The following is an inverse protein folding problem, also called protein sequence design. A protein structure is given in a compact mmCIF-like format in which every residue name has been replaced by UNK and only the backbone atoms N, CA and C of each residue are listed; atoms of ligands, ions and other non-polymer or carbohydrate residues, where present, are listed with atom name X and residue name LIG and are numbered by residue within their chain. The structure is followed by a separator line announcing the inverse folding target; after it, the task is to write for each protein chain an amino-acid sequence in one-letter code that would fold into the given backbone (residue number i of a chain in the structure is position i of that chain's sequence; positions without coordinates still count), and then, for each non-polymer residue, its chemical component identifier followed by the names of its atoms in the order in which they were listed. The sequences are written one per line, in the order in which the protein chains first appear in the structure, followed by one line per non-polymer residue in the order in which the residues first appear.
data_IF_151306265168
#
_entry.id   IF_151306265168
#
_cell.length_a   1.000
_cell.length_b   1.000
_cell.length_c   1.000
_cell.angle_alpha   90.00
_cell.angle_beta   90.00
_cell.angle_gamma   90.00
#
_symmetry.space_group_name_H-M   'P 1'
#
loop_
_entity.id
_entity.type
_entity.pdbx_description
1 polymer ?
#
# COMPACT_ATOMS: atom_id res chain seq x y z
N UNK A 1 -25.36 8.17 8.04
CA UNK A 1 -23.50 8.94 7.88
C UNK A 1 -22.85 9.15 8.84
N UNK A 2 -23.42 9.66 10.10
CA UNK A 2 -22.52 9.62 11.19
C UNK A 2 -22.27 8.33 12.14
N UNK A 3 -23.04 7.11 12.06
CA UNK A 3 -23.26 6.18 12.66
C UNK A 3 -21.75 5.54 11.96
N UNK A 4 -22.15 5.31 10.69
CA UNK A 4 -20.83 4.67 9.85
C UNK A 4 -19.64 5.42 9.74
N UNK A 5 -19.35 6.15 10.05
CA UNK A 5 -18.08 6.80 10.20
C UNK A 5 -17.76 6.64 11.44
N UNK A 6 -18.16 6.53 12.45
CA UNK A 6 -17.85 5.70 14.00
C UNK A 6 -17.73 4.61 14.03
N UNK A 7 -17.51 3.76 13.33
CA UNK A 7 -17.76 2.28 13.00
C UNK A 7 -16.50 2.21 12.40
N UNK A 8 -16.47 3.07 11.54
CA UNK A 8 -14.83 2.97 10.66
C UNK A 8 -14.06 3.44 11.72
N UNK A 9 -13.93 4.03 12.05
CA UNK A 9 -13.01 4.70 13.30
C UNK A 9 -12.86 3.90 14.42
N UNK A 10 -13.34 3.37 14.85
CA UNK A 10 -13.22 2.18 15.58
C UNK A 10 -13.44 1.13 15.35
N UNK A 11 -13.11 0.23 13.82
CA UNK A 11 -12.28 -0.50 13.32
C UNK A 11 -11.18 -0.10 12.97
N UNK A 12 -10.55 1.40 12.64
CA UNK A 12 -9.43 1.39 12.13
C UNK A 12 -8.54 1.47 13.99
N UNK A 13 -8.87 2.02 14.90
CA UNK A 13 -8.58 1.94 16.12
C UNK A 13 -8.36 0.65 16.79
N UNK A 14 -9.00 -0.13 16.60
CA UNK A 14 -8.91 -1.76 16.82
C UNK A 14 -7.74 -2.45 15.79
N UNK A 15 -8.14 -2.30 14.91
CA UNK A 15 -6.64 -2.44 13.75
C UNK A 15 -5.55 -2.16 14.47
N UNK A 16 -5.05 -0.97 14.39
CA UNK A 16 -3.97 -0.17 14.89
C UNK A 16 -3.37 -0.80 16.03
N UNK A 17 -4.24 -0.87 17.46
CA UNK A 17 -4.00 -1.75 18.47
C UNK A 17 -3.34 -3.53 18.61
N UNK A 18 -4.08 -3.89 17.26
CA UNK A 18 -4.41 -5.62 17.05
C UNK A 18 -2.58 -6.06 16.62
N UNK A 19 -2.28 -4.51 15.52
CA UNK A 19 -0.99 -4.69 14.66
C UNK A 19 0.29 -3.94 14.86
N UNK A 20 0.10 -3.02 15.99
CA UNK A 20 0.69 -2.39 16.61
C UNK A 20 2.08 -3.05 17.17
N UNK A 21 2.02 -4.09 17.76
CA UNK A 21 3.35 -5.11 17.94
C UNK A 21 3.81 -5.66 16.26
N UNK A 22 3.56 -5.34 15.22
CA UNK A 22 3.71 -6.08 14.07
C UNK A 22 4.00 -4.82 12.80
N UNK A 23 4.15 -3.29 13.36
CA UNK A 23 4.52 -2.50 13.10
C UNK A 23 5.51 -2.42 12.17
N UNK A 24 6.41 -2.61 12.93
CA UNK A 24 7.94 -2.49 12.23
C UNK A 24 8.78 -3.87 11.73
N UNK A 25 7.83 -4.70 11.65
CA UNK A 25 8.62 -6.32 11.22
C UNK A 25 8.72 -5.95 9.93
N UNK A 26 10.02 -6.75 9.42
CA UNK A 26 10.18 -6.49 8.06
C UNK A 26 9.15 -7.07 7.00
N UNK A 27 9.85 -6.74 5.56
CA UNK A 27 9.30 -7.15 4.47
C UNK A 27 8.93 -8.26 4.24
N UNK A 28 7.92 -9.15 3.63
CA UNK A 28 7.77 -10.81 3.76
C UNK A 28 7.41 -10.60 2.28
N UNK A 29 7.71 -12.51 1.61
CA UNK A 29 6.76 -12.51 0.35
C UNK A 29 7.15 -11.48 -0.84
N UNK A 30 6.26 -10.91 -1.44
CA UNK A 30 6.00 -10.31 -2.49
C UNK A 30 6.58 -8.73 -2.32
N UNK A 31 6.24 -8.34 -1.13
CA UNK A 31 6.82 -6.99 -1.12
C UNK A 31 8.16 -6.74 -1.60
N UNK A 32 9.40 -7.43 -1.20
CA UNK A 32 10.44 -7.36 -2.24
C UNK A 32 10.52 -6.91 -3.67
N UNK A 33 9.39 -7.83 -4.59
CA UNK A 33 9.40 -7.61 -6.13
C UNK A 33 8.34 -6.59 -5.89
N UNK A 34 7.50 -6.30 -5.27
CA UNK A 34 6.56 -5.40 -5.79
C UNK A 34 6.78 -3.61 -5.25
N UNK A 35 7.68 -3.27 -4.63
CA UNK A 35 8.44 -2.24 -2.92
C UNK A 35 9.62 -2.04 -3.31
N UNK A 36 10.31 -2.98 -2.76
CA UNK A 36 12.22 -2.73 -2.43
C UNK A 36 12.59 -2.26 -3.75
N UNK A 37 11.85 -3.72 -5.00
CA UNK A 37 12.68 -3.52 -6.23
C UNK A 37 11.80 -2.86 -7.33
N UNK A 38 10.93 -2.23 -6.80
CA UNK A 38 10.10 -1.64 -8.24
C UNK A 38 9.85 -0.28 -8.37
N UNK A 39 11.31 0.21 -8.84
CA UNK A 39 11.35 1.76 -9.00
C UNK A 39 10.26 2.18 -9.85
N UNK A 40 8.85 1.54 -10.45
CA UNK A 40 8.00 2.47 -10.58
C UNK A 40 6.99 2.88 -9.68
N UNK A 41 7.22 2.70 -8.67
CA UNK A 41 6.90 2.96 -7.10
C UNK A 41 7.79 4.70 -6.60
N UNK A 42 8.71 4.98 -6.97
CA UNK A 42 9.56 6.31 -6.70
C UNK A 42 9.42 7.17 -7.22
N UNK A 43 8.53 7.60 -8.26
CA UNK A 43 8.45 8.91 -8.61
C UNK A 43 7.15 8.78 -9.07
N UNK A 44 6.30 9.93 -9.68
CA UNK A 44 5.18 9.93 -10.23
C UNK A 44 5.40 10.08 -11.89
N UNK A 45 6.70 10.16 -12.14
CA UNK A 45 6.37 10.13 -13.88
C UNK A 45 6.68 8.57 -14.29
N UNK A 46 5.78 7.80 -13.22
CA UNK A 46 6.01 6.10 -13.52
C UNK A 46 4.70 6.13 -13.97
N UNK A 47 3.32 7.10 -13.49
CA UNK A 47 2.22 6.61 -13.49
C UNK A 47 1.77 6.48 -14.75
N UNK A 48 2.00 7.07 -16.08
CA UNK A 48 1.92 5.77 -17.36
C UNK A 48 2.13 4.65 -17.62
N UNK A 49 2.59 4.03 -17.19
CA UNK A 49 3.07 2.62 -16.71
C UNK A 49 2.08 1.59 -15.43
N UNK A 50 1.37 2.82 -15.14
CA UNK A 50 0.58 1.64 -13.96
C UNK A 50 -0.79 1.23 -14.76
N UNK A 51 -0.94 2.09 -16.05
CA UNK A 51 -1.74 1.64 -16.95
C UNK A 51 -1.59 0.91 -18.14
N UNK A 52 -0.31 0.47 -17.98
CA UNK A 52 0.24 -0.59 -19.28
C UNK A 52 0.17 -2.16 -18.58
N UNK A 53 -0.44 -2.46 -17.27
CA UNK A 53 -0.22 -3.81 -16.46
C UNK A 53 1.09 -4.50 -16.49
N UNK A 54 1.71 -3.45 -16.35
CA UNK A 54 3.06 -3.71 -15.39
C UNK A 54 3.09 -3.15 -13.76
N UNK A 55 3.48 -4.19 -13.10
CA UNK A 55 3.48 -3.84 -11.57
C UNK A 55 4.95 -3.87 -11.30
N UNK A 56 6.36 -4.51 -11.97
CA UNK A 56 7.05 -4.62 -11.24
C UNK A 56 8.18 -4.85 -12.59
N UNK A 57 9.49 -3.68 -12.63
CA UNK A 57 10.57 -3.49 -13.78
C UNK A 57 10.77 -5.00 -13.97
N UNK A 58 10.90 -5.95 -12.61
CA UNK A 58 11.33 -7.72 -13.30
C UNK A 58 10.43 -8.29 -13.96
N UNK A 59 10.57 -9.14 -14.30
CA UNK A 59 10.12 -10.02 -14.98
C UNK A 59 8.56 -10.66 -14.56
N UNK A 60 7.65 -10.09 -14.40
CA UNK A 60 5.96 -10.47 -13.84
C UNK A 60 5.59 -11.60 -14.45
N UNK A 61 4.40 -12.21 -13.77
CA UNK A 61 3.53 -13.23 -14.81
C UNK A 61 2.86 -12.58 -15.62
N UNK A 62 1.33 -12.53 -15.44
CA UNK A 62 0.70 -12.15 -16.32
C UNK A 62 0.48 -10.69 -16.20
N UNK A 63 0.17 -10.05 -17.09
CA UNK A 63 -0.16 -8.55 -17.35
C UNK A 63 -1.53 -8.02 -16.76
N UNK A 64 -0.89 -7.46 -15.38
CA UNK A 64 -2.01 -7.06 -13.89
C UNK A 64 -2.28 -5.62 -14.17
N UNK A 65 -3.64 -5.30 -14.56
CA UNK A 65 -3.76 -3.68 -14.73
C UNK A 65 -4.51 -3.41 -13.48
N UNK A 66 -3.80 -2.92 -12.56
CA UNK A 66 -3.59 -2.50 -10.98
C UNK A 66 -3.15 -1.49 -10.98
N UNK A 67 -3.69 -0.09 -11.40
CA UNK A 67 -3.11 1.34 -11.10
C UNK A 67 -3.52 1.67 -10.14
N UNK A 68 -4.61 1.53 -8.95
CA UNK A 68 -4.88 2.21 -7.93
C UNK A 68 -3.76 1.89 -6.87
N UNK A 69 -3.62 0.24 -7.05
CA UNK A 69 -3.00 -0.38 -6.12
C UNK A 69 -0.72 0.04 -6.63
N UNK A 70 -0.60 0.21 -7.77
CA UNK A 70 0.41 0.47 -7.78
C UNK A 70 0.76 2.54 -7.21
N UNK A 71 -0.30 3.19 -7.65
CA UNK A 71 -0.71 4.46 -7.17
C UNK A 71 -0.28 4.47 -5.39
N UNK A 72 -1.29 3.61 -4.63
CA UNK A 72 -1.11 3.40 -3.75
C UNK A 72 0.36 3.63 -2.90
N UNK A 73 1.36 2.31 -3.69
CA UNK A 73 2.53 2.42 -3.24
C UNK A 73 3.35 3.44 -3.56
N UNK A 74 2.91 4.46 -4.35
CA UNK A 74 3.98 5.19 -4.85
C UNK A 74 3.47 6.53 -3.90
N UNK A 75 2.32 6.94 -3.43
CA UNK A 75 2.04 7.75 -2.65
C UNK A 75 2.26 7.19 -0.93
N UNK A 76 3.10 5.91 -0.42
CA UNK A 76 3.43 5.24 0.53
C UNK A 76 4.95 6.00 -0.10
N UNK A 77 5.51 5.66 -0.70
CA UNK A 77 6.63 5.88 -0.92
C UNK A 77 7.08 7.09 -0.74
N UNK A 78 6.50 8.41 -1.38
CA UNK A 78 6.23 9.88 -1.35
C UNK A 78 6.44 9.81 0.04
N UNK A 79 5.67 9.38 0.73
CA UNK A 79 5.52 9.73 2.35
C UNK A 79 6.43 9.41 3.41
N UNK A 80 7.04 8.16 3.18
CA UNK A 80 7.72 7.15 4.24
C UNK A 80 8.84 6.45 3.33
N UNK A 81 9.45 6.64 2.29
CA UNK A 81 10.13 5.97 1.72
C UNK A 81 10.04 4.40 1.78
N UNK A 82 10.93 3.39 2.01
CA UNK A 82 10.75 1.88 2.10
C UNK A 82 10.98 1.85 4.05
N UNK A 83 10.33 2.64 4.77
CA UNK A 83 9.71 2.51 6.31
C UNK A 83 8.48 1.61 6.20
N UNK A 84 8.28 0.19 6.44
CA UNK A 84 7.13 -0.80 6.28
C UNK A 84 6.15 -0.33 7.07
N UNK A 85 6.42 0.37 8.36
CA UNK A 85 5.12 1.18 9.05
C UNK A 85 4.12 2.01 8.01
N UNK A 86 4.70 2.68 7.70
CA UNK A 86 3.68 3.94 6.89
C UNK A 86 2.88 3.10 5.74
N UNK A 87 3.35 1.99 5.01
CA UNK A 87 2.63 1.10 4.44
C UNK A 87 1.29 0.22 5.06
N UNK A 88 1.57 0.15 6.65
CA UNK A 88 0.93 -0.89 7.15
C UNK A 88 -0.08 -0.08 7.47
N UNK A 89 0.32 1.41 8.07
CA UNK A 89 -0.54 2.46 8.61
C UNK A 89 -1.51 2.38 7.54
N UNK A 90 -1.22 3.00 6.14
CA UNK A 90 -2.10 3.30 5.33
C UNK A 90 -3.11 2.19 4.60
N UNK A 91 -2.48 1.21 4.82
CA UNK A 91 -3.64 -0.33 4.20
C UNK A 91 -4.48 -0.36 5.28
N UNK A 92 -4.30 -0.23 6.59
CA UNK A 92 -5.29 0.12 7.65
C UNK A 92 -6.32 1.21 7.49
N UNK A 93 -6.01 2.61 7.51
CA UNK A 93 -6.69 3.20 7.19
C UNK A 93 -7.72 3.22 5.63
N UNK A 94 -6.76 2.62 4.80
CA UNK A 94 -7.36 2.30 3.41
C UNK A 94 -8.83 0.82 3.88
N UNK A 95 -8.29 -0.16 4.44
CA UNK A 95 -9.39 -1.08 4.84
C UNK A 95 -10.77 -0.43 5.51
N UNK A 96 -10.36 0.26 6.91
CA UNK A 96 -11.24 1.03 7.69
C UNK A 96 -12.38 2.03 6.88
N UNK A 97 -11.46 2.86 5.93
CA UNK A 97 -12.29 3.82 5.05
C UNK A 97 -13.07 2.74 4.19
N UNK A 98 -12.68 1.84 3.75
CA UNK A 98 -13.61 1.35 2.45
C UNK A 98 -15.11 -0.57 3.32
N UNK A 99 -15.01 -0.04 4.52
CA UNK A 99 -15.92 -0.34 5.50
C UNK A 99 -17.37 -0.06 5.44
#
# INVERSE_FOLDING_TARGET
MRSNLVMSIVAILFSLLVYFNSLNNHWVLDDGRVIIDNVYITSLRYLPIYFQGKISPLPSGPIMLRPLWMLSYNLNFMVGGYNVWTYRIFQIILHGVNV
#
